data_IF_542828122257
#
_entry.id   IF_542828122257
#
_cell.length_a   1.000
_cell.length_b   1.000
_cell.length_c   1.000
_cell.angle_alpha   90.00
_cell.angle_beta   90.00
_cell.angle_gamma   90.00
#
_symmetry.space_group_name_H-M   'P 1'
#
loop_
_entity.id
_entity.type
_entity.pdbx_description
1 polymer ?
#
# COMPACT_ATOMS: atom_id res chain seq x y z
N UNK A 1 -13.78 12.08 6.48
CA UNK A 1 -12.59 12.12 6.58
C UNK A 1 -11.50 11.21 7.51
N UNK A 2 -10.70 10.27 6.75
CA UNK A 2 -10.27 9.47 7.71
C UNK A 2 -9.65 7.95 6.33
N UNK A 3 -9.31 7.28 6.58
CA UNK A 3 -8.89 5.90 6.55
C UNK A 3 -9.97 5.38 6.38
N UNK A 4 -10.30 4.82 4.86
CA UNK A 4 -11.11 3.85 4.58
C UNK A 4 -10.63 2.47 4.13
N UNK A 5 -11.65 1.32 3.84
CA UNK A 5 -11.04 0.07 3.57
C UNK A 5 -12.14 -0.59 2.42
N UNK A 6 -11.40 -0.86 1.53
CA UNK A 6 -12.21 -1.54 0.27
C UNK A 6 -11.47 -2.83 -0.27
N UNK A 7 -12.76 -3.82 -0.34
CA UNK A 7 -12.37 -4.96 -0.53
C UNK A 7 -12.09 -5.02 -2.15
N UNK A 8 -11.11 -5.82 -2.73
CA UNK A 8 -10.50 -5.70 -4.23
C UNK A 8 -10.92 -6.90 -4.55
N UNK A 9 -12.10 -8.04 -4.14
CA UNK A 9 -12.44 -9.15 -4.22
C UNK A 9 -13.10 -9.41 -5.67
N UNK A 10 -11.97 -9.33 -6.62
CA UNK A 10 -12.95 -9.73 -7.88
C UNK A 10 -11.70 -10.46 -8.56
N UNK A 11 -12.60 -11.80 -8.89
CA UNK A 11 -11.71 -12.94 -9.50
C UNK A 11 -11.44 -12.69 -10.63
N UNK A 12 -12.20 -12.01 -11.50
CA UNK A 12 -12.02 -11.48 -12.69
C UNK A 12 -11.42 -10.65 -13.63
N UNK A 13 -11.36 -9.61 -12.40
CA UNK A 13 -10.10 -8.26 -12.75
C UNK A 13 -9.49 -8.24 -12.47
N UNK A 14 -9.01 -9.20 -10.96
CA UNK A 14 -7.66 -8.64 -10.70
C UNK A 14 -6.87 -10.30 -10.73
N UNK A 15 -7.05 -11.21 -11.59
CA UNK A 15 -6.44 -12.60 -11.86
C UNK A 15 -5.23 -12.67 -10.18
N UNK A 16 -5.75 -12.47 -9.41
CA UNK A 16 -4.86 -12.74 -8.08
C UNK A 16 -5.48 -13.35 -7.19
N UNK A 17 -5.30 -15.17 -6.44
CA UNK A 17 -5.48 -15.81 -6.33
C UNK A 17 -5.58 -15.22 -4.19
N UNK A 18 -5.14 -14.20 -4.36
CA UNK A 18 -5.42 -13.53 -2.63
C UNK A 18 -6.19 -12.57 -2.75
N UNK A 19 -6.81 -12.54 -0.79
CA UNK A 19 -7.22 -11.48 -0.60
C UNK A 19 -7.46 -10.19 -0.79
N UNK A 20 -7.27 -9.15 -2.16
CA UNK A 20 -6.81 -8.33 -1.53
C UNK A 20 -7.65 -6.92 -1.06
N UNK A 21 -7.16 -6.42 0.09
CA UNK A 21 -7.68 -5.01 0.29
C UNK A 21 -7.19 -3.65 -0.06
N UNK A 22 -7.72 -2.80 -0.38
CA UNK A 22 -7.24 -1.32 -0.57
C UNK A 22 -7.75 -0.57 0.56
N UNK A 23 -6.51 0.35 1.32
CA UNK A 23 -6.48 1.31 2.26
C UNK A 23 -6.35 2.36 1.75
N UNK A 24 -7.17 3.51 1.80
CA UNK A 24 -6.98 5.16 1.16
C UNK A 24 -7.02 6.20 2.00
N UNK A 25 -6.95 6.73 1.43
CA UNK A 25 -8.06 8.31 2.10
C UNK A 25 -9.05 8.91 1.79
N UNK A 26 -9.84 9.19 2.57
CA UNK A 26 -11.61 9.68 2.20
C UNK A 26 -11.24 10.52 1.21
N UNK A 27 -11.86 10.51 -0.13
CA UNK A 27 -11.88 11.71 -1.25
C UNK A 27 -10.57 12.07 -1.76
N UNK A 28 -9.38 11.09 -1.34
CA UNK A 28 -7.95 10.82 -2.24
C UNK A 28 -7.80 9.49 -2.54
N UNK A 29 -9.11 8.74 -2.72
CA UNK A 29 -9.23 6.72 -3.47
C UNK A 29 -7.84 6.38 -4.47
N UNK A 30 -7.82 7.45 -5.24
CA UNK A 30 -6.90 7.96 -6.27
C UNK A 30 -5.59 8.12 -6.32
N UNK A 31 -5.29 8.91 -5.10
CA UNK A 31 -3.81 9.25 -4.78
C UNK A 31 -3.01 8.91 -3.53
N UNK A 32 -3.79 8.22 -2.70
CA UNK A 32 -2.71 7.85 -1.22
C UNK A 32 -3.75 6.51 -0.90
N UNK A 33 -3.22 5.38 -0.71
CA UNK A 33 -3.35 4.38 -1.04
C UNK A 33 -2.22 3.43 -0.74
N UNK A 34 -2.98 1.90 -0.14
CA UNK A 34 -2.15 0.72 -0.19
C UNK A 34 -3.37 -0.44 -0.55
N UNK A 35 -2.64 -1.02 -1.35
CA UNK A 35 -3.11 -2.92 -1.43
C UNK A 35 -2.41 -3.56 -0.46
N UNK A 36 -3.34 -3.97 0.55
CA UNK A 36 -2.89 -5.20 1.45
C UNK A 36 -3.26 -6.15 1.19
N UNK A 37 -2.33 -7.72 1.02
CA UNK A 37 -2.70 -9.36 0.89
C UNK A 37 -2.01 -9.93 2.23
N UNK A 38 -2.50 -11.09 2.25
CA UNK A 38 -2.43 -11.98 3.56
C UNK A 38 -1.14 -12.93 3.05
N UNK A 39 -0.56 -13.23 3.13
CA UNK A 39 0.65 -14.71 2.88
C UNK A 39 1.40 -15.27 3.89
N UNK A 40 1.10 -16.73 3.38
CA UNK A 40 2.02 -17.44 4.39
C UNK A 40 3.11 -17.35 4.66
N UNK A 41 4.02 -17.35 5.89
CA UNK A 41 5.21 -17.46 6.00
C UNK A 41 6.01 -18.79 6.17
N UNK A 42 7.02 -18.69 6.91
CA UNK A 42 7.65 -19.89 7.30
C UNK A 42 7.69 -19.75 8.77
N UNK A 43 7.06 -21.48 9.37
CA UNK A 43 6.53 -21.70 10.67
C UNK A 43 4.77 -21.85 10.80
N UNK A 44 4.68 -21.99 9.83
CA UNK A 44 2.96 -22.24 9.69
C UNK A 44 1.77 -21.15 10.35
N UNK A 45 2.70 -20.24 10.38
CA UNK A 45 2.38 -18.69 9.97
C UNK A 45 1.69 -17.56 8.94
N UNK A 46 0.81 -16.53 9.08
CA UNK A 46 0.17 -15.78 7.87
C UNK A 46 1.10 -14.56 8.87
N UNK A 47 1.31 -13.40 7.38
CA UNK A 47 1.29 -12.21 7.23
C UNK A 47 0.63 -11.46 6.67
N UNK A 48 0.83 -10.10 6.95
CA UNK A 48 -0.16 -9.04 6.02
C UNK A 48 1.40 -8.16 5.22
N UNK A 49 1.04 -8.06 3.65
CA UNK A 49 1.83 -7.48 3.10
C UNK A 49 1.21 -6.48 2.19
N UNK A 50 1.92 -5.43 1.81
CA UNK A 50 1.60 -4.70 0.94
C UNK A 50 1.81 -5.50 -0.69
N UNK A 51 1.04 -5.03 -1.42
CA UNK A 51 0.84 -5.81 -3.02
C UNK A 51 1.20 -4.79 -3.63
N UNK A 52 1.52 -5.04 -4.61
CA UNK A 52 2.22 -4.30 -5.63
C UNK A 52 3.29 -4.65 -6.52
N UNK A 53 3.86 -3.68 -7.71
CA UNK A 53 4.35 -4.09 -8.80
C UNK A 53 6.09 -4.46 -8.26
N UNK A 54 6.16 -4.82 -7.07
CA UNK A 54 7.36 -4.93 -6.58
C UNK A 54 7.73 -5.69 -5.49
N UNK A 55 8.59 -6.21 -4.92
CA UNK A 55 8.73 -6.79 -3.78
C UNK A 55 7.76 -5.89 -2.58
N UNK A 56 6.54 -7.01 -2.19
CA UNK A 56 5.46 -6.18 -1.13
C UNK A 56 6.17 -6.32 0.52
N UNK A 57 6.17 -5.39 0.51
CA UNK A 57 6.67 -4.67 2.07
C UNK A 57 6.06 -5.54 2.86
N UNK A 58 6.54 -6.35 4.01
CA UNK A 58 6.40 -7.09 4.82
C UNK A 58 5.78 -5.69 5.65
N UNK A 59 4.70 -6.17 6.57
CA UNK A 59 3.67 -5.28 7.32
C UNK A 59 3.09 -5.37 8.77
N UNK A 60 2.84 -6.56 8.97
CA UNK A 60 2.91 -6.62 10.65
C UNK A 60 2.68 -8.61 10.21
N UNK A 61 2.93 -9.30 11.23
CA UNK A 61 2.44 -10.55 11.52
C UNK A 61 1.03 -10.40 12.19
N UNK A 62 0.17 -11.85 11.10
CA UNK A 62 -1.31 -11.85 11.52
C UNK A 62 -1.46 -12.11 12.61
N UNK A 63 -2.64 -12.16 13.37
CA UNK A 63 -2.69 -12.53 14.82
C UNK A 63 -2.90 -10.88 15.69
N UNK A 64 -2.42 -9.69 15.29
CA UNK A 64 -2.61 -8.58 15.64
C UNK A 64 -2.92 -7.82 14.68
N UNK A 65 -4.26 -7.26 13.94
CA UNK A 65 -4.62 -6.35 13.27
C UNK A 65 -4.76 -4.82 13.87
N UNK A 66 -4.54 -4.72 15.09
CA UNK A 66 -4.41 -3.50 15.35
C UNK A 66 -2.94 -2.97 14.91
N UNK A 67 -1.61 -3.70 15.11
CA UNK A 67 -0.77 -3.54 14.91
C UNK A 67 -0.27 -3.00 13.76
N UNK A 68 -1.04 -4.19 12.72
CA UNK A 68 -0.87 -3.87 11.46
C UNK A 68 -1.60 -2.71 10.84
N UNK A 69 -2.58 -1.95 11.65
CA UNK A 69 -3.49 -0.85 11.22
C UNK A 69 -2.73 0.28 11.66
N UNK A 70 -1.76 0.37 12.30
CA UNK A 70 -1.02 0.99 13.05
C UNK A 70 0.15 1.50 12.28
N UNK A 71 0.72 0.12 11.47
CA UNK A 71 2.23 -0.09 10.79
C UNK A 71 1.65 0.72 9.29
N UNK A 72 0.40 0.15 8.77
CA UNK A 72 -0.37 0.75 7.52
C UNK A 72 -0.37 2.26 7.47
N UNK A 73 -0.95 2.95 8.90
CA UNK A 73 -1.36 4.24 9.04
C UNK A 73 0.30 4.97 9.05
N UNK A 74 1.18 4.91 9.42
CA UNK A 74 2.92 5.32 9.20
C UNK A 74 3.39 5.14 8.06
N UNK A 75 3.03 4.33 7.40
CA UNK A 75 3.27 3.81 5.64
C UNK A 75 2.59 5.37 4.94
N UNK A 76 1.07 4.56 4.76
CA UNK A 76 0.39 5.72 3.95
C UNK A 76 0.83 7.53 4.82
N UNK A 77 0.79 7.31 5.49
CA UNK A 77 0.96 9.04 6.24
C UNK A 77 2.33 9.47 5.45
N UNK A 78 3.00 8.83 5.57
CA UNK A 78 4.53 8.83 4.94
C UNK A 78 4.40 9.67 3.54
N UNK A 79 3.51 8.69 2.32
CA UNK A 79 3.73 8.97 1.07
C UNK A 79 2.62 10.49 1.26
N UNK A 80 1.72 10.74 1.98
CA UNK A 80 0.76 12.19 2.36
C UNK A 80 1.98 13.37 2.03
N UNK A 81 3.40 13.28 2.49
CA UNK A 81 4.23 14.12 2.26
C UNK A 81 4.65 14.40 1.43
N UNK A 82 4.66 15.57 0.63
CA UNK A 82 5.54 15.75 -0.87
C UNK A 82 5.99 15.05 -0.81
N UNK A 83 6.63 14.12 -2.15
CA UNK A 83 7.87 14.02 -2.28
C UNK A 83 8.88 15.78 -2.71
N UNK A 84 9.69 16.13 -2.00
CA UNK A 84 10.22 17.35 -2.63
C UNK A 84 10.74 16.90 -4.16
N UNK A 85 10.29 17.94 -4.99
CA UNK A 85 10.40 17.93 -6.48
C UNK A 85 11.94 18.43 -6.47
N UNK A 86 12.96 17.40 -6.33
CA UNK A 86 14.28 18.00 -6.36
C UNK A 86 14.45 18.14 -8.43
N UNK A 87 14.39 19.59 -8.02
CA UNK A 87 14.59 20.59 -9.74
C UNK A 87 15.98 19.75 -10.17
N UNK A 88 15.07 19.27 -10.90
CA UNK A 88 15.99 18.47 -12.49
C UNK A 88 15.84 19.54 -13.73
N UNK A 89 17.30 20.44 -13.19
CA UNK A 89 17.62 21.53 -14.07
C UNK A 89 17.04 21.33 -15.32
N UNK A 90 16.92 22.92 -15.53
CA UNK A 90 16.06 23.11 -17.68
C UNK A 90 17.73 23.25 -17.80
N UNK A 91 17.62 22.24 -18.85
CA UNK A 91 18.93 22.51 -19.73
C UNK A 91 18.17 23.11 -21.22
N UNK A 92 18.41 24.50 -21.17
CA UNK A 92 18.30 25.56 -22.28
C UNK A 92 19.54 25.30 -22.78
N UNK A 93 19.82 25.22 -24.28
CA UNK A 93 21.19 25.24 -25.03
C UNK A 93 20.65 24.61 -26.43
N UNK A 94 20.06 25.40 -26.87
CA UNK A 94 20.35 24.95 -28.09
C UNK A 94 20.55 26.96 -29.08
N UNK A 95 21.68 27.36 -29.34
CA UNK A 95 21.49 27.57 -30.41
C UNK A 95 23.89 27.21 -31.10
#
# INVERSE_FOLDING_TARGET
>A
MGWRCVGLYDRDEFRFPVPLLWVCWDGAVDKVGAVVTVRAVPGRAWAYFEAGDGRGGFVSPCGDARSAAIALDLILRHRMVPAEDGGGVSAEGRV
#
